data_IF_553553552732
#
_entry.id   IF_553553552732
#
_cell.length_a   1.000
_cell.length_b   1.000
_cell.length_c   1.000
_cell.angle_alpha   90.00
_cell.angle_beta   90.00
_cell.angle_gamma   90.00
#
_symmetry.space_group_name_H-M   'P 1'
#
loop_
_entity.id
_entity.type
_entity.pdbx_description
1 polymer ?
#
# COMPACT_ATOMS: atom_id res chain seq x y z
N UNK A 1 21.19 46.76 12.16
CA UNK A 1 20.54 45.35 11.70
C UNK A 1 19.94 44.58 12.67
N UNK A 2 18.60 44.47 12.60
CA UNK A 2 17.72 44.32 13.48
C UNK A 2 17.76 42.49 14.11
N UNK A 3 17.96 42.35 15.11
CA UNK A 3 18.39 40.54 15.68
C UNK A 3 17.70 40.17 15.22
N UNK A 4 17.16 38.97 15.11
CA UNK A 4 16.08 38.59 14.72
C UNK A 4 16.22 37.16 16.20
N UNK A 5 14.89 37.73 16.93
CA UNK A 5 14.90 36.98 18.50
C UNK A 5 14.16 35.73 18.11
N UNK A 6 15.23 34.37 18.25
CA UNK A 6 15.04 33.20 18.11
C UNK A 6 13.60 32.68 19.34
N UNK A 7 12.53 32.22 18.52
CA UNK A 7 11.37 32.26 19.47
C UNK A 7 11.12 30.92 19.53
N UNK A 8 11.24 30.19 20.63
CA UNK A 8 10.77 28.75 21.39
C UNK A 8 9.76 28.95 22.20
N UNK A 9 8.77 28.87 21.57
CA UNK A 9 7.21 28.60 22.19
C UNK A 9 6.57 27.33 22.66
N UNK A 10 6.28 26.48 23.44
CA UNK A 10 6.09 25.01 23.58
C UNK A 10 4.68 24.76 24.54
N UNK A 11 3.44 25.50 24.18
CA UNK A 11 2.41 25.47 24.67
C UNK A 11 1.49 24.16 24.27
N UNK A 12 0.27 23.42 25.27
CA UNK A 12 -0.16 22.19 24.28
C UNK A 12 -0.92 22.12 23.27
N UNK A 13 -1.47 23.41 22.89
CA UNK A 13 -2.22 23.57 21.72
C UNK A 13 -1.33 24.63 20.94
N UNK A 14 -0.57 25.15 20.80
CA UNK A 14 0.47 25.83 19.51
C UNK A 14 2.08 25.86 20.28
N UNK A 15 2.68 25.00 19.22
CA UNK A 15 4.01 25.32 19.36
C UNK A 15 4.71 26.59 18.38
N UNK A 16 6.03 26.83 18.49
CA UNK A 16 6.33 27.84 17.89
C UNK A 16 7.97 27.68 18.04
N UNK A 17 8.69 27.50 16.42
CA UNK A 17 10.32 27.39 16.49
C UNK A 17 10.72 28.29 15.54
N UNK A 18 11.51 29.32 15.60
CA UNK A 18 11.81 30.23 14.87
C UNK A 18 13.75 30.50 15.07
N UNK A 19 14.26 29.29 13.91
CA UNK A 19 15.70 29.22 13.84
C UNK A 19 16.42 29.87 12.82
N UNK A 20 17.71 29.73 12.08
CA UNK A 20 17.66 30.83 11.26
C UNK A 20 18.12 29.81 9.87
N UNK A 21 17.52 28.63 9.99
CA UNK A 21 17.12 28.07 8.84
C UNK A 21 15.66 28.09 8.09
N UNK A 22 14.80 28.27 9.48
CA UNK A 22 13.00 29.01 8.59
C UNK A 22 12.51 28.68 10.11
N UNK A 23 11.10 28.82 9.41
CA UNK A 23 10.13 29.02 10.88
C UNK A 23 8.91 27.44 10.76
N UNK A 24 8.75 26.91 11.93
CA UNK A 24 7.82 26.47 12.20
C UNK A 24 7.08 26.75 13.35
N UNK A 25 5.64 26.09 12.74
CA UNK A 25 4.13 26.53 13.63
C UNK A 25 3.44 25.28 13.70
N UNK A 26 3.31 25.29 14.60
CA UNK A 26 1.74 23.89 14.87
C UNK A 26 0.69 24.36 16.15
N UNK A 27 0.07 24.42 15.37
CA UNK A 27 -1.54 24.93 15.68
C UNK A 27 -2.52 23.71 16.32
N UNK A 28 -2.75 22.78 16.78
CA UNK A 28 -3.54 21.59 16.47
C UNK A 28 -3.71 20.61 15.44
N UNK A 29 -4.29 20.30 14.65
CA UNK A 29 -3.97 19.48 13.37
C UNK A 29 -3.05 20.18 12.32
N UNK A 30 -2.44 21.61 12.16
CA UNK A 30 -2.17 22.41 11.30
C UNK A 30 -0.51 22.36 11.53
N UNK A 31 0.13 22.12 10.80
CA UNK A 31 1.60 22.04 10.51
C UNK A 31 2.28 23.11 9.79
N UNK A 32 2.86 23.93 9.91
CA UNK A 32 3.20 25.30 8.95
C UNK A 32 4.86 25.26 9.31
N UNK A 33 5.66 24.90 7.88
CA UNK A 33 6.72 25.32 7.46
C UNK A 33 7.15 25.79 6.68
N UNK A 34 7.90 27.14 6.92
CA UNK A 34 8.38 28.16 6.69
C UNK A 34 9.94 27.86 6.26
N UNK A 35 10.89 27.14 5.10
CA UNK A 35 11.99 27.48 4.84
C UNK A 35 12.10 29.22 4.10
N UNK A 36 13.08 29.98 3.57
CA UNK A 36 13.92 31.01 3.53
C UNK A 36 13.73 30.63 2.04
N UNK A 37 11.98 30.94 1.00
CA UNK A 37 11.69 30.81 0.06
C UNK A 37 10.50 29.72 -0.17
N UNK A 38 10.16 29.06 0.46
CA UNK A 38 9.14 27.92 0.84
C UNK A 38 8.42 27.44 1.67
N UNK A 39 6.74 28.17 1.70
CA UNK A 39 6.33 27.82 2.79
C UNK A 39 5.24 26.58 2.30
N UNK A 40 5.26 25.59 2.91
CA UNK A 40 4.64 24.10 3.44
C UNK A 40 3.97 24.14 4.65
N UNK A 41 2.48 23.97 3.68
CA UNK A 41 1.28 23.72 5.22
C UNK A 41 0.85 22.56 5.06
N UNK A 42 0.37 22.24 6.31
CA UNK A 42 0.36 20.39 6.28
C UNK A 42 -1.34 20.75 7.16
N UNK A 43 -2.36 20.41 6.90
CA UNK A 43 -3.52 19.97 7.45
C UNK A 43 -3.99 18.83 7.37
N UNK A 44 -3.49 17.60 8.39
CA UNK A 44 -4.07 16.25 8.08
C UNK A 44 -3.27 15.53 6.83
N UNK A 45 -4.68 14.73 5.74
CA UNK A 45 -3.62 14.66 4.84
C UNK A 45 -3.38 15.42 3.66
N UNK A 46 -3.35 16.86 3.88
CA UNK A 46 -3.53 17.66 2.90
C UNK A 46 -2.21 18.49 2.98
N UNK A 47 -1.46 18.32 1.85
CA UNK A 47 -0.30 19.12 2.20
C UNK A 47 -0.16 20.30 1.06
N UNK A 48 -0.09 21.51 1.07
CA UNK A 48 0.02 22.86 0.54
C UNK A 48 1.04 23.34 0.21
N UNK A 49 1.56 23.62 -1.11
CA UNK A 49 2.89 24.15 -1.81
C UNK A 49 2.70 24.32 -2.90
N UNK A 50 3.54 25.94 -2.48
CA UNK A 50 3.97 26.62 -3.97
C UNK A 50 2.07 26.68 -4.45
N UNK A 51 0.97 26.88 -4.14
CA UNK A 51 -0.35 27.25 -4.83
C UNK A 51 -1.10 26.03 -5.61
N UNK A 52 -0.60 24.80 -5.18
CA UNK A 52 -1.18 23.07 -4.81
C UNK A 52 -1.55 22.94 -3.95
N UNK A 53 -2.41 22.30 -3.88
CA UNK A 53 -3.07 21.37 -3.01
C UNK A 53 -2.99 19.61 -3.60
N UNK A 54 -1.89 18.94 -2.59
CA UNK A 54 -1.40 17.94 -2.79
C UNK A 54 -1.62 17.14 -1.37
N UNK A 55 -2.86 16.16 -2.07
CA UNK A 55 -3.17 14.66 -0.96
C UNK A 55 -2.04 13.70 -1.04
N UNK A 56 -1.33 13.61 0.32
CA UNK A 56 -0.76 12.66 0.48
C UNK A 56 -0.99 11.30 0.15
N UNK A 57 -0.40 10.88 -1.28
CA UNK A 57 -1.05 9.27 -1.44
C UNK A 57 0.31 8.51 -1.18
N UNK A 58 0.94 8.85 -0.23
CA UNK A 58 2.47 7.83 -0.10
C UNK A 58 2.07 6.91 0.28
N UNK A 59 0.96 6.77 1.60
CA UNK A 59 0.70 5.64 1.94
C UNK A 59 0.64 4.51 1.67
N UNK A 60 -0.14 4.69 0.07
CA UNK A 60 -0.97 3.47 -0.71
C UNK A 60 0.52 3.12 -2.00
N UNK A 61 1.48 3.66 -2.28
CA UNK A 61 2.78 3.39 -2.52
C UNK A 61 3.92 2.36 -1.23
N UNK A 62 3.96 2.83 -0.07
CA UNK A 62 4.36 2.07 0.69
C UNK A 62 4.09 0.48 0.86
N UNK A 63 2.71 0.04 0.87
CA UNK A 63 1.84 -0.39 0.61
C UNK A 63 2.29 -1.61 -0.59
N UNK A 64 1.98 -0.97 -1.07
CA UNK A 64 2.73 -1.81 -2.22
C UNK A 64 4.20 -2.05 -2.41
N UNK A 65 5.16 -1.87 -2.06
CA UNK A 65 6.16 -2.42 -2.17
C UNK A 65 6.44 -2.92 -1.47
N UNK A 66 5.87 -3.00 -0.01
CA UNK A 66 6.25 -4.22 1.02
C UNK A 66 5.04 -5.42 0.38
N UNK A 67 4.52 -5.58 0.22
CA UNK A 67 3.58 -6.55 -0.60
C UNK A 67 4.56 -6.88 -2.13
N UNK A 68 5.45 -6.45 -2.71
CA UNK A 68 6.29 -6.85 -3.53
C UNK A 68 7.79 -7.59 -2.64
N UNK A 69 7.80 -6.93 -1.42
CA UNK A 69 9.04 -7.12 -0.98
C UNK A 69 8.60 -9.01 -0.28
N UNK A 70 7.34 -8.94 0.03
CA UNK A 70 6.98 -10.12 0.22
C UNK A 70 6.63 -11.00 -0.06
N UNK A 71 6.63 -11.19 -1.90
CA UNK A 71 6.34 -11.57 -2.96
C UNK A 71 8.19 -12.58 -3.28
N UNK A 72 8.73 -11.21 -3.41
CA UNK A 72 9.92 -12.22 -3.27
C UNK A 72 10.84 -12.82 -2.13
N UNK A 73 10.16 -12.18 -1.05
CA UNK A 73 10.59 -13.64 0.47
C UNK A 73 9.99 -14.56 0.38
N UNK A 74 8.35 -14.96 -0.08
CA UNK A 74 7.61 -16.00 -0.52
C UNK A 74 8.14 -16.96 -1.28
N UNK A 75 8.68 -16.42 -2.66
CA UNK A 75 9.44 -17.44 -3.69
C UNK A 75 10.85 -17.78 -3.42
N UNK A 76 11.28 -16.70 -3.03
CA UNK A 76 13.23 -16.98 -2.50
C UNK A 76 12.83 -17.98 -1.18
N UNK A 77 11.80 -18.13 -0.21
CA UNK A 77 11.85 -18.99 0.58
C UNK A 77 11.74 -20.28 0.22
N UNK A 78 10.32 -20.58 -0.69
CA UNK A 78 10.19 -21.98 -0.96
C UNK A 78 11.14 -22.62 -1.99
N UNK A 79 11.58 -21.70 -3.14
CA UNK A 79 12.79 -22.63 -3.93
C UNK A 79 14.12 -22.54 -3.34
N UNK A 80 14.46 -21.74 -2.15
CA UNK A 80 15.01 -22.09 -1.22
C UNK A 80 15.21 -23.71 -0.54
N UNK A 81 14.08 -23.81 0.10
CA UNK A 81 13.45 -24.99 0.79
C UNK A 81 13.29 -26.19 -0.32
N UNK A 82 12.94 -25.81 -1.16
CA UNK A 82 12.78 -27.16 -2.48
C UNK A 82 14.04 -27.26 -2.76
N UNK A 83 14.85 -26.60 -3.05
CA UNK A 83 16.56 -27.22 -3.19
C UNK A 83 17.03 -27.83 -1.82
N UNK A 84 16.87 -26.98 -0.86
CA UNK A 84 18.13 -27.43 0.33
C UNK A 84 17.30 -28.81 0.80
N UNK A 85 16.30 -29.19 0.65
CA UNK A 85 15.35 -30.26 1.62
C UNK A 85 14.79 -31.18 0.58
N UNK A 86 15.20 -30.77 -0.54
CA UNK A 86 14.22 -32.08 -1.68
C UNK A 86 13.45 -31.88 -2.04
N UNK A 87 11.85 -31.51 -0.96
CA UNK A 87 10.86 -31.77 -0.97
C UNK A 87 10.15 -30.59 -2.14
N UNK A 88 8.84 -31.19 -2.68
CA UNK A 88 8.05 -30.60 -3.63
C UNK A 88 7.59 -29.79 -2.86
N UNK A 89 7.14 -28.62 -2.84
CA UNK A 89 6.18 -27.65 -2.42
C UNK A 89 5.32 -27.19 -3.48
N UNK A 90 4.40 -27.73 -3.99
CA UNK A 90 3.41 -27.58 -5.01
C UNK A 90 2.19 -26.58 -4.55
N UNK A 91 2.07 -25.29 -5.38
CA UNK A 91 1.01 -24.56 -4.85
C UNK A 91 1.15 -24.14 -3.80
N UNK A 92 2.78 -23.74 -3.37
CA UNK A 92 3.11 -23.19 -2.28
C UNK A 92 2.77 -21.38 -2.28
N UNK A 93 3.52 -21.49 -3.68
CA UNK A 93 4.11 -20.04 -4.13
C UNK A 93 2.92 -19.29 -4.42
N UNK A 94 2.01 -19.76 -5.22
CA UNK A 94 0.49 -19.51 -5.39
C UNK A 94 -0.49 -19.42 -4.58
N UNK A 95 -0.26 -20.37 -3.24
CA UNK A 95 -0.85 -19.76 -2.06
C UNK A 95 -0.52 -17.89 -1.35
N UNK A 96 1.21 -18.38 -1.06
CA UNK A 96 1.81 -17.45 -0.27
C UNK A 96 1.27 -15.69 -1.25
N UNK A 97 1.40 -15.94 -2.71
CA UNK A 97 0.99 -14.96 -3.14
C UNK A 97 0.04 -14.16 -3.02
N UNK A 98 -1.26 -15.24 -3.14
CA UNK A 98 -3.10 -14.92 -2.95
C UNK A 98 -2.93 -14.52 -1.73
N UNK A 99 -2.65 -14.93 -0.53
CA UNK A 99 -2.33 -14.20 0.96
C UNK A 99 -1.84 -13.03 0.95
N UNK A 100 -0.43 -12.52 0.16
CA UNK A 100 -0.15 -11.18 0.17
C UNK A 100 -0.87 -10.26 -0.14
N UNK A 101 -1.85 -10.47 -1.57
CA UNK A 101 -2.17 -9.36 -1.76
C UNK A 101 -3.74 -9.23 -1.44
N UNK A 102 -4.27 -10.51 -0.73
CA UNK A 102 -5.43 -10.46 0.06
C UNK A 102 -4.83 -9.38 1.81
N UNK A 103 -3.88 -9.67 2.08
CA UNK A 103 -3.27 -8.72 2.98
C UNK A 103 -3.06 -7.35 2.70
N UNK A 104 -2.25 -7.34 1.41
CA UNK A 104 -2.64 -5.91 1.08
C UNK A 104 -3.58 -5.04 0.96
N UNK A 105 -4.75 -6.15 0.30
CA UNK A 105 -5.62 -4.73 0.40
C UNK A 105 -6.79 -4.97 1.47
N UNK A 106 -6.44 -5.47 2.16
CA UNK A 106 -6.84 -5.51 3.78
C UNK A 106 -6.15 -4.54 4.48
N UNK A 107 -4.75 -4.17 4.80
CA UNK A 107 -3.77 -3.03 4.58
C UNK A 107 -4.35 -1.57 4.22
N UNK A 108 -4.98 -1.46 2.87
CA UNK A 108 -5.90 -0.36 2.32
C UNK A 108 -7.29 -0.02 2.87
N UNK A 109 -7.64 -0.96 3.55
CA UNK A 109 -8.81 -1.08 3.89
C UNK A 109 -8.90 -0.21 5.10
N UNK A 110 -7.41 -0.50 5.65
CA UNK A 110 -7.70 0.27 7.29
C UNK A 110 -6.70 1.50 7.33
N UNK A 111 -6.18 1.70 6.19
CA UNK A 111 -5.94 2.86 6.08
C UNK A 111 -6.48 4.47 4.90
N UNK A 112 -7.90 3.85 4.73
CA UNK A 112 -8.71 4.52 4.15
C UNK A 112 -8.38 4.45 2.71
N UNK A 113 -7.57 3.47 1.86
CA UNK A 113 -7.09 3.61 0.61
C UNK A 113 -8.01 2.73 -0.04
N UNK A 114 -8.86 2.97 -0.95
CA UNK A 114 -9.60 2.22 -1.93
C UNK A 114 -9.09 0.38 -1.62
N UNK A 115 -10.19 -0.40 -1.83
CA UNK A 115 -9.79 -1.80 -1.83
C UNK A 115 -9.78 -1.63 -3.32
N UNK A 116 -8.58 -2.17 -4.18
CA UNK A 116 -8.59 -2.94 -5.60
C UNK A 116 -9.34 -4.11 -5.77
N UNK A 117 -10.35 -4.05 -6.77
CA UNK A 117 -11.20 -5.43 -7.35
C UNK A 117 -9.71 -6.49 -8.00
N UNK A 118 -8.96 -5.89 -8.51
CA UNK A 118 -8.56 -6.45 -9.43
C UNK A 118 -7.40 -7.66 -8.59
N UNK A 119 -6.90 -6.38 -7.49
CA UNK A 119 -5.81 -7.49 -6.60
C UNK A 119 -6.53 -8.39 -5.89
N UNK A 120 -7.54 -8.19 -5.03
CA UNK A 120 -8.30 -9.32 -4.20
C UNK A 120 -8.63 -10.54 -4.85
N UNK A 121 -9.48 -10.30 -6.56
CA UNK A 121 -9.59 -11.54 -7.38
C UNK A 121 -8.49 -12.58 -7.49
N UNK A 122 -7.30 -11.40 -7.96
CA UNK A 122 -6.25 -12.14 -8.35
C UNK A 122 -5.78 -13.15 -7.24
N UNK A 123 -5.35 -12.29 -5.67
CA UNK A 123 -5.90 -12.77 -4.72
C UNK A 123 -6.50 -14.10 -4.32
N UNK A 124 -7.43 -14.28 -4.85
CA UNK A 124 -8.43 -15.47 -4.49
C UNK A 124 -8.21 -16.55 -5.40
N UNK A 125 -8.00 -16.44 -6.57
CA UNK A 125 -7.41 -17.15 -7.70
C UNK A 125 -6.22 -17.81 -7.46
N UNK A 126 -5.12 -17.10 -6.78
CA UNK A 126 -4.13 -17.81 -6.34
C UNK A 126 -4.28 -18.58 -5.77
N UNK A 127 -4.44 -18.15 -4.25
CA UNK A 127 -5.07 -19.38 -3.22
C UNK A 127 -6.10 -20.80 -3.86
N UNK A 128 -6.92 -20.28 -4.45
CA UNK A 128 -7.95 -21.01 -5.31
C UNK A 128 -7.06 -22.43 -5.90
N UNK A 129 -5.89 -21.91 -6.98
CA UNK A 129 -4.78 -22.35 -7.77
C UNK A 129 -3.97 -23.33 -6.93
N UNK A 130 -3.44 -22.64 -6.09
CA UNK A 130 -2.22 -23.50 -4.93
C UNK A 130 -2.76 -24.48 -4.40
N UNK A 131 -4.05 -24.26 -3.66
CA UNK A 131 -4.49 -25.32 -3.00
C UNK A 131 -4.97 -26.37 -3.94
N UNK A 132 -5.64 -25.99 -5.17
CA UNK A 132 -6.02 -27.44 -5.86
C UNK A 132 -4.62 -27.95 -6.29
N UNK A 133 -3.73 -27.23 -6.43
CA UNK A 133 -2.75 -28.32 -6.84
C UNK A 133 -2.08 -29.56 -5.88
N UNK A 134 -2.39 -29.19 -4.30
CA UNK A 134 -2.19 -30.14 -3.40
C UNK A 134 -3.17 -31.52 -3.61
N UNK A 135 -4.22 -30.95 -4.30
CA UNK A 135 -5.65 -31.67 -4.49
C UNK A 135 -5.51 -32.64 -5.95
N UNK A 136 -5.29 -31.95 -6.90
CA UNK A 136 -5.50 -32.65 -8.08
C UNK A 136 -4.14 -32.17 -8.87
N UNK A 137 -3.56 -33.35 -9.10
CA UNK A 137 -2.04 -33.46 -10.09
C UNK A 137 -2.15 -32.69 -11.41
N UNK A 138 -3.44 -32.58 -11.92
CA UNK A 138 -3.57 -31.39 -13.38
C UNK A 138 -4.28 -30.56 -13.16
N UNK A 139 -4.39 -29.71 -12.53
CA UNK A 139 -4.97 -28.34 -12.75
C UNK A 139 -4.26 -27.56 -13.97
N UNK A 140 -4.94 -27.54 -14.77
CA UNK A 140 -4.82 -26.45 -16.45
C UNK A 140 -5.29 -24.62 -15.48
N UNK A 141 -4.01 -24.34 -15.33
CA UNK A 141 -3.84 -22.91 -15.36
C UNK A 141 -4.95 -22.11 -16.28
N UNK A 142 -5.06 -22.58 -18.00
CA UNK A 142 -5.69 -21.96 -18.52
C UNK A 142 -7.32 -21.80 -18.58
N UNK A 143 -7.44 -22.94 -17.99
CA UNK A 143 -8.70 -23.76 -17.74
C UNK A 143 -9.30 -22.74 -16.65
N UNK A 144 -8.78 -22.13 -15.38
CA UNK A 144 -8.77 -21.77 -14.76
C UNK A 144 -8.88 -20.43 -14.82
N UNK A 145 -8.05 -19.48 -15.36
CA UNK A 145 -7.81 -18.07 -15.71
C UNK A 145 -9.50 -17.90 -17.13
N UNK A 146 -9.61 -18.71 -17.78
CA UNK A 146 -10.89 -18.69 -18.36
C UNK A 146 -12.07 -18.41 -16.94
N UNK A 147 -12.28 -19.65 -16.00
CA UNK A 147 -13.10 -19.73 -15.16
C UNK A 147 -13.33 -18.10 -14.66
N UNK A 148 -11.82 -18.19 -13.91
CA UNK A 148 -11.46 -16.38 -13.45
C UNK A 148 -12.06 -15.35 -13.94
N UNK A 149 -11.84 -14.97 -15.43
CA UNK A 149 -12.38 -14.54 -16.66
C UNK A 149 -13.80 -14.46 -16.55
N UNK A 150 -14.02 -15.57 -16.84
CA UNK A 150 -16.43 -15.47 -17.28
C UNK A 150 -16.46 -15.09 -15.58
N UNK A 151 -15.79 -14.92 -14.41
CA UNK A 151 -16.80 -14.61 -13.17
C UNK A 151 -16.78 -13.03 -13.28
N UNK A 152 -15.28 -12.82 -13.76
CA UNK A 152 -15.08 -10.98 -13.67
C UNK A 152 -16.09 -10.46 -14.71
N UNK A 153 -16.40 -10.95 -15.63
CA UNK A 153 -17.18 -10.86 -17.20
C UNK A 153 -18.61 -10.57 -16.45
N UNK A 154 -19.33 -11.79 -15.87
CA UNK A 154 -20.60 -11.85 -15.42
C UNK A 154 -20.63 -10.61 -14.21
N UNK A 155 -19.56 -10.40 -13.56
CA UNK A 155 -19.74 -9.31 -12.42
C UNK A 155 -18.86 -7.74 -12.77
N UNK A 156 -18.93 -7.58 -14.04
CA UNK A 156 -18.95 -6.45 -14.67
C UNK A 156 -19.94 -5.99 -15.39
N UNK A 157 -20.82 -6.65 -16.19
CA UNK A 157 -21.70 -6.17 -17.41
C UNK A 157 -22.90 -6.49 -16.00
N UNK A 158 -23.26 -7.33 -14.78
CA UNK A 158 -24.54 -7.34 -14.08
C UNK A 158 -24.38 -5.76 -13.73
N UNK A 159 -23.23 -5.45 -13.25
CA UNK A 159 -23.09 -3.88 -12.42
C UNK A 159 -23.47 -2.63 -13.63
N UNK A 160 -22.60 -2.99 -15.26
CA UNK A 160 -23.24 -2.04 -15.92
C UNK A 160 -24.80 -2.14 -16.54
N UNK A 161 -25.67 -3.27 -16.27
CA UNK A 161 -27.19 -3.12 -16.33
C UNK A 161 -28.06 -2.27 -15.17
N UNK A 162 -27.12 -1.67 -13.96
CA UNK A 162 -28.02 -1.47 -13.04
C UNK A 162 -27.50 0.26 -13.16
#
# INVERSE_FOLDING_TARGET
MAEKKKADIDLPFLKVKEDEEGSYVEVGPIEVKGKKGEEKVRIGPLNISDGRVDVDRSQGKNLEGMAWAAFFIVVGLVWTVQNVYHVNLEGAVPIGVGIIWLALNYGRSRIGVPISRVTTGLGIVAIVYGVSQQFVEDVDVFALALVALGIFLIFYFARKAQ
#
